data_IF_889911967539
#
_entry.id   IF_889911967539
#
_cell.length_a   1.000
_cell.length_b   1.000
_cell.length_c   1.000
_cell.angle_alpha   90.00
_cell.angle_beta   90.00
_cell.angle_gamma   90.00
#
_symmetry.space_group_name_H-M   'P 1'
#
loop_
_entity.id
_entity.type
_entity.pdbx_description
1 polymer ?
#
# COMPACT_ATOMS: atom_id res chain seq x y z
N UNK A 1 -72.13 64.10 -9.19
CA UNK A 1 -71.91 62.59 -9.10
C UNK A 1 -71.04 62.23 -9.96
N UNK A 2 -70.00 61.14 -9.84
CA UNK A 2 -70.28 60.50 -8.70
C UNK A 2 -68.18 60.26 -8.14
N UNK A 3 -68.00 61.33 -7.13
CA UNK A 3 -66.55 61.02 -6.37
C UNK A 3 -66.36 59.75 -5.48
N UNK A 4 -66.94 58.71 -5.67
CA UNK A 4 -66.71 58.09 -4.62
C UNK A 4 -66.20 56.20 -4.98
N UNK A 5 -66.10 56.19 -6.18
CA UNK A 5 -65.94 55.27 -6.90
C UNK A 5 -64.19 54.80 -7.21
N UNK A 6 -63.46 56.10 -7.11
CA UNK A 6 -62.03 55.92 -7.43
C UNK A 6 -61.22 55.67 -6.21
N UNK A 7 -61.68 55.59 -4.77
CA UNK A 7 -60.73 55.35 -3.47
C UNK A 7 -60.91 53.74 -3.41
N UNK A 8 -62.04 53.03 -3.61
CA UNK A 8 -61.79 51.47 -3.50
C UNK A 8 -61.33 50.72 -4.12
N UNK A 9 -61.14 50.79 -5.55
CA UNK A 9 -60.00 50.67 -6.51
C UNK A 9 -58.35 50.44 -6.05
N UNK A 10 -57.97 51.57 -5.20
CA UNK A 10 -56.73 51.97 -4.84
C UNK A 10 -56.10 51.77 -3.75
N UNK A 11 -56.99 50.84 -2.64
CA UNK A 11 -56.49 50.20 -2.01
C UNK A 11 -56.78 49.10 -1.80
N UNK A 12 -57.20 48.21 -2.83
CA UNK A 12 -57.60 46.87 -2.81
C UNK A 12 -56.16 46.14 -3.70
N UNK A 13 -55.52 47.17 -4.81
CA UNK A 13 -54.06 46.59 -5.39
C UNK A 13 -53.36 47.48 -4.45
N UNK A 14 -53.01 47.99 -3.29
CA UNK A 14 -51.82 48.31 -2.56
C UNK A 14 -52.26 46.83 -1.45
N UNK A 15 -53.18 45.93 -1.25
CA UNK A 15 -52.90 44.91 -0.45
C UNK A 15 -52.57 43.32 -1.33
N UNK A 16 -52.66 43.65 -2.22
CA UNK A 16 -52.34 42.48 -3.17
C UNK A 16 -51.24 42.60 -3.66
N UNK A 17 -49.98 44.08 -3.36
CA UNK A 17 -48.43 43.96 -3.74
C UNK A 17 -48.28 43.49 -2.61
N UNK A 18 -48.32 43.80 -1.18
CA UNK A 18 -47.47 43.70 0.12
C UNK A 18 -47.68 42.28 0.38
N UNK A 19 -48.66 41.20 -0.07
CA UNK A 19 -49.23 39.87 -0.01
C UNK A 19 -48.04 38.88 -1.11
N UNK A 20 -47.54 39.45 -1.96
CA UNK A 20 -46.56 38.92 -2.80
C UNK A 20 -44.85 38.91 -2.33
N UNK A 21 -44.69 39.92 -2.33
CA UNK A 21 -43.61 40.50 -1.12
C UNK A 21 -42.95 39.46 0.00
N UNK A 22 -43.85 39.18 0.47
CA UNK A 22 -43.43 38.31 1.67
C UNK A 22 -43.03 36.72 1.62
N UNK A 23 -43.39 36.44 0.59
CA UNK A 23 -43.30 35.01 -0.03
C UNK A 23 -42.14 34.79 -0.89
N UNK A 24 -41.12 35.44 -1.04
CA UNK A 24 -39.54 35.41 -1.50
C UNK A 24 -38.49 35.54 -0.67
N UNK A 25 -38.43 35.59 0.78
CA UNK A 25 -37.65 36.01 1.50
C UNK A 25 -37.76 34.40 2.50
N UNK A 26 -37.82 33.39 1.69
CA UNK A 26 -37.18 31.96 1.37
C UNK A 26 -35.90 31.83 1.48
N UNK A 27 -35.51 31.78 3.23
CA UNK A 27 -33.97 31.94 3.80
C UNK A 27 -33.76 30.06 3.16
N UNK A 28 -32.78 29.89 1.73
CA UNK A 28 -32.06 28.89 1.70
C UNK A 28 -31.31 28.82 2.66
N UNK A 29 -31.60 27.84 3.59
CA UNK A 29 -30.57 27.54 4.62
C UNK A 29 -29.78 26.84 3.68
N UNK A 30 -28.65 27.08 3.42
CA UNK A 30 -27.64 26.37 2.93
C UNK A 30 -27.47 24.95 3.66
N UNK A 31 -27.69 23.96 3.95
CA UNK A 31 -27.27 23.27 4.39
C UNK A 31 -25.39 22.88 4.52
N UNK A 32 -25.43 23.21 5.73
CA UNK A 32 -23.31 23.58 5.81
C UNK A 32 -23.06 21.95 5.91
N UNK A 33 -22.94 21.55 4.64
CA UNK A 33 -22.30 19.97 4.45
C UNK A 33 -21.12 20.06 6.06
N UNK A 34 -21.34 19.59 7.18
CA UNK A 34 -20.91 19.70 8.17
C UNK A 34 -19.15 18.44 7.48
N UNK A 35 -18.34 19.00 7.52
CA UNK A 35 -16.83 18.00 6.78
C UNK A 35 -17.06 16.30 7.72
N UNK A 36 -16.63 15.74 6.00
CA UNK A 36 -17.18 14.43 7.11
C UNK A 36 -15.76 14.15 7.47
N UNK A 37 -15.39 13.29 8.71
CA UNK A 37 -14.58 12.76 9.24
C UNK A 37 -13.68 12.36 8.48
N UNK A 38 -11.89 12.33 8.71
CA UNK A 38 -10.65 11.62 7.53
C UNK A 38 -11.41 10.05 7.68
N UNK A 39 -11.28 9.99 6.44
CA UNK A 39 -11.18 8.09 6.60
C UNK A 39 -9.97 7.54 7.21
N UNK A 40 -10.07 6.26 7.67
CA UNK A 40 -9.18 5.60 8.54
C UNK A 40 -8.17 4.95 7.38
N UNK A 41 -7.31 4.82 7.30
CA UNK A 41 -6.59 4.13 6.37
C UNK A 41 -7.25 2.82 5.44
N UNK A 42 -7.54 1.65 7.23
CA UNK A 42 -8.57 0.88 6.35
C UNK A 42 -10.14 1.26 5.73
N UNK A 43 -10.83 2.08 6.13
CA UNK A 43 -11.66 2.46 5.48
C UNK A 43 -11.12 3.36 4.09
N UNK A 44 -10.24 3.61 3.52
CA UNK A 44 -9.99 4.38 2.80
C UNK A 44 -9.40 3.37 1.65
N UNK A 45 -9.35 2.35 1.83
CA UNK A 45 -8.61 1.34 1.06
C UNK A 45 -8.83 1.02 0.05
N UNK A 46 -8.67 1.32 -1.31
CA UNK A 46 -9.00 1.04 -2.42
C UNK A 46 -9.09 -0.26 -2.52
N UNK A 47 -8.47 -1.55 -2.52
CA UNK A 47 -8.63 -2.61 -2.42
C UNK A 47 -8.48 -3.46 -1.39
N UNK A 48 -8.97 -4.57 -1.06
CA UNK A 48 -8.49 -5.08 -0.10
C UNK A 48 -7.30 -6.71 -0.29
N UNK A 49 -6.45 -6.38 0.53
CA UNK A 49 -5.40 -6.95 -0.02
C UNK A 49 -5.21 -8.53 1.47
N UNK A 50 -6.36 -8.28 2.51
CA UNK A 50 -5.74 -9.18 3.46
C UNK A 50 -6.33 -10.12 3.52
N UNK A 51 -5.78 -11.70 3.76
CA UNK A 51 -6.44 -13.03 3.73
C UNK A 51 -5.10 -13.91 3.48
N UNK A 52 -5.31 -15.08 3.18
CA UNK A 52 -3.41 -15.77 3.06
C UNK A 52 -3.55 -15.90 1.60
N UNK A 53 -2.22 -16.24 1.50
CA UNK A 53 -1.54 -16.10 0.25
C UNK A 53 -0.70 -17.04 0.02
N UNK A 54 0.19 -17.57 -1.02
CA UNK A 54 1.04 -18.43 -1.16
C UNK A 54 1.58 -17.76 -2.03
N UNK A 55 2.83 -18.06 -2.67
CA UNK A 55 3.91 -17.80 -3.08
C UNK A 55 3.71 -18.52 -4.58
N UNK A 56 3.72 -18.12 -5.65
CA UNK A 56 3.65 -18.30 -6.77
C UNK A 56 5.19 -18.17 -7.73
N UNK A 57 6.42 -18.95 -8.12
CA UNK A 57 7.59 -18.65 -8.15
C UNK A 57 7.88 -18.62 -9.42
N UNK A 58 7.21 -17.65 -11.25
CA UNK A 58 7.23 -17.23 -11.75
C UNK A 58 8.53 -16.87 -12.40
N UNK A 59 9.45 -16.12 -11.57
CA UNK A 59 10.62 -15.40 -12.21
C UNK A 59 11.26 -15.71 -11.45
N UNK A 60 12.75 -16.03 -11.83
CA UNK A 60 14.48 -16.25 -11.16
C UNK A 60 14.10 -17.22 -10.01
N UNK A 61 13.33 -18.36 -10.86
CA UNK A 61 13.15 -19.64 -10.09
C UNK A 61 14.42 -20.74 -9.34
N UNK A 62 15.27 -20.55 -10.36
CA UNK A 62 16.56 -21.43 -9.95
C UNK A 62 17.36 -20.73 -9.14
N UNK A 63 17.09 -19.40 -8.24
CA UNK A 63 18.10 -18.52 -7.67
C UNK A 63 17.03 -18.71 -6.55
N UNK A 64 15.73 -18.75 -6.65
CA UNK A 64 14.75 -18.52 -5.40
C UNK A 64 14.29 -19.91 -4.80
N UNK A 65 14.26 -21.07 -5.70
CA UNK A 65 13.74 -22.45 -5.11
C UNK A 65 15.17 -23.11 -4.31
N UNK A 66 16.31 -22.78 -4.83
CA UNK A 66 17.78 -23.09 -4.00
C UNK A 66 18.92 -22.30 -3.52
N UNK A 67 19.54 -22.64 -2.91
CA UNK A 67 20.35 -21.66 -2.65
C UNK A 67 21.28 -21.35 -3.39
N UNK A 68 21.67 -20.40 -4.45
CA UNK A 68 22.49 -20.32 -5.46
C UNK A 68 24.26 -20.39 -4.77
N UNK A 69 25.12 -21.17 -5.74
CA UNK A 69 26.62 -20.77 -5.49
C UNK A 69 27.58 -19.72 -5.20
N UNK A 70 28.17 -19.64 -4.43
CA UNK A 70 29.06 -18.38 -4.13
C UNK A 70 29.55 -18.29 -5.29
N UNK A 71 29.55 -16.67 -5.83
CA UNK A 71 29.79 -16.32 -6.81
C UNK A 71 28.82 -16.20 -7.98
N UNK A 72 27.89 -16.72 -7.87
CA UNK A 72 26.33 -16.56 -8.76
C UNK A 72 25.73 -15.49 -8.44
N UNK A 73 26.11 -14.49 -9.07
CA UNK A 73 25.56 -13.27 -8.42
C UNK A 73 24.45 -12.45 -9.89
N UNK A 74 24.53 -13.30 -10.75
CA UNK A 74 23.67 -13.00 -11.90
C UNK A 74 22.23 -12.31 -11.76
N UNK A 75 22.28 -11.08 -12.21
CA UNK A 75 20.38 -10.28 -12.46
C UNK A 75 20.80 -9.79 -11.18
N UNK A 76 22.20 -9.43 -10.37
CA UNK A 76 22.06 -8.08 -9.31
C UNK A 76 23.27 -7.45 -9.46
N UNK A 77 22.64 -6.43 -9.53
CA UNK A 77 23.82 -4.97 -10.02
C UNK A 77 24.92 -4.75 -8.86
N UNK A 78 25.51 -5.74 -8.45
CA UNK A 78 26.37 -5.39 -6.97
C UNK A 78 27.69 -4.40 -7.54
N UNK A 79 27.77 -3.54 -6.42
CA UNK A 79 28.72 -2.74 -6.72
C UNK A 79 30.29 -3.55 -6.62
N UNK A 80 31.16 -2.73 -6.66
CA UNK A 80 32.63 -3.62 -6.01
C UNK A 80 32.79 -4.33 -4.44
N UNK A 81 32.28 -3.22 -3.96
CA UNK A 81 32.13 -3.80 -2.20
C UNK A 81 30.96 -4.65 -1.90
N UNK A 82 29.62 -4.49 -2.78
CA UNK A 82 29.10 -5.63 -2.66
C UNK A 82 29.04 -6.87 -2.96
N UNK A 83 29.83 -6.97 -4.44
CA UNK A 83 31.14 -8.21 -4.42
C UNK A 83 31.59 -8.57 -3.72
N UNK A 84 32.61 -7.84 -3.00
CA UNK A 84 33.49 -7.95 -1.86
C UNK A 84 33.01 -8.56 -0.70
N UNK A 85 32.02 -8.55 -0.12
CA UNK A 85 30.87 -8.89 0.92
C UNK A 85 30.27 -9.93 0.37
N UNK A 86 30.16 -10.54 -0.96
CA UNK A 86 29.14 -11.38 -1.27
C UNK A 86 30.35 -12.55 -1.66
N UNK A 87 31.63 -12.34 -1.68
CA UNK A 87 32.50 -13.08 -1.59
C UNK A 87 33.43 -13.60 -0.45
N UNK A 88 33.34 -12.65 0.79
CA UNK A 88 33.60 -13.69 2.10
C UNK A 88 32.40 -14.17 2.58
N UNK A 89 30.87 -14.89 1.86
CA UNK A 89 29.80 -15.65 2.15
C UNK A 89 30.36 -16.50 2.69
N UNK A 90 29.98 -16.94 4.27
CA UNK A 90 30.17 -18.67 4.90
C UNK A 90 28.34 -19.60 4.88
N UNK A 91 28.59 -20.29 4.14
CA UNK A 91 27.42 -21.13 4.11
C UNK A 91 26.67 -22.08 5.42
N UNK A 92 28.04 -21.89 6.45
CA UNK A 92 27.58 -21.79 7.89
C UNK A 92 26.80 -21.42 8.40
N UNK A 93 27.06 -19.99 8.18
CA UNK A 93 25.95 -18.32 8.56
C UNK A 93 24.48 -18.61 7.96
N UNK A 94 24.22 -19.43 7.03
CA UNK A 94 22.82 -19.31 6.46
C UNK A 94 21.49 -19.60 7.13
N UNK A 95 22.03 -20.08 8.46
CA UNK A 95 20.92 -19.94 9.67
C UNK A 95 20.81 -18.63 10.16
N UNK A 96 21.75 -17.44 9.65
CA UNK A 96 21.89 -16.53 10.47
C UNK A 96 20.32 -15.28 10.18
N UNK A 97 19.38 -15.90 9.96
CA UNK A 97 17.65 -14.85 9.76
C UNK A 97 18.28 -14.01 8.67
N UNK A 98 19.39 -13.52 8.02
CA UNK A 98 19.07 -12.26 7.34
C UNK A 98 18.87 -12.30 5.96
N UNK A 99 18.71 -13.35 5.51
CA UNK A 99 17.98 -13.87 4.22
C UNK A 99 16.33 -12.94 4.44
N UNK A 100 15.72 -13.39 5.75
CA UNK A 100 14.42 -13.36 5.79
C UNK A 100 14.05 -11.77 6.40
N UNK A 101 15.02 -10.76 6.11
CA UNK A 101 14.98 -9.28 5.88
C UNK A 101 14.01 -8.84 4.99
N UNK A 102 13.51 -7.43 5.43
CA UNK A 102 12.57 -6.79 4.16
C UNK A 102 12.83 -7.07 2.85
N UNK A 103 14.22 -6.51 3.06
CA UNK A 103 14.93 -6.64 1.44
C UNK A 103 14.98 -8.11 0.40
N UNK A 104 14.77 -8.99 1.19
CA UNK A 104 14.99 -10.44 0.52
C UNK A 104 13.63 -11.14 0.69
N UNK A 105 12.38 -10.70 1.61
CA UNK A 105 11.77 -11.42 2.28
C UNK A 105 10.59 -11.85 1.40
N UNK A 106 10.32 -11.06 0.94
CA UNK A 106 9.30 -11.45 -0.73
C UNK A 106 9.58 -12.11 -1.71
N UNK A 107 10.76 -12.48 -2.07
CA UNK A 107 11.43 -13.33 -2.40
C UNK A 107 11.78 -14.57 -2.15
N UNK A 108 11.54 -15.14 -0.87
CA UNK A 108 11.52 -16.31 -0.37
C UNK A 108 10.29 -16.77 -0.52
N UNK A 109 10.13 -18.39 -1.18
CA UNK A 109 8.64 -19.46 -1.06
C UNK A 109 8.52 -19.05 0.33
N UNK A 110 7.14 -18.42 0.27
CA UNK A 110 6.12 -18.60 1.53
C UNK A 110 4.59 -18.58 1.48
N UNK A 111 4.10 -18.52 2.80
CA UNK A 111 3.12 -18.05 2.62
C UNK A 111 3.17 -16.82 3.27
N UNK A 112 1.85 -16.18 3.06
CA UNK A 112 1.62 -14.78 3.22
C UNK A 112 0.13 -14.84 4.25
N UNK A 113 0.21 -14.33 5.82
CA UNK A 113 -1.23 -13.68 6.20
C UNK A 113 -1.18 -12.51 6.14
N UNK A 114 -2.30 -11.75 5.65
CA UNK A 114 -2.10 -9.98 5.74
C UNK A 114 -3.92 -9.99 6.21
N UNK A 115 -3.25 -9.00 7.35
CA UNK A 115 -4.45 -8.61 8.06
C UNK A 115 -4.12 -7.41 8.92
N UNK A 116 -5.46 -6.70 8.76
CA UNK A 116 -5.52 -5.44 9.57
C UNK A 116 -4.85 -5.56 11.40
N UNK A 117 -3.86 -5.15 12.13
CA UNK A 117 -3.90 -4.81 13.61
C UNK A 117 -4.52 -3.84 13.82
N UNK A 118 -4.72 -2.68 13.48
CA UNK A 118 -5.45 -1.64 13.90
C UNK A 118 -5.85 -1.28 12.04
N UNK A 119 -6.68 0.28 12.71
CA UNK A 119 -7.20 0.88 11.75
C UNK A 119 -6.27 1.84 10.48
N UNK A 120 -5.02 2.39 10.86
CA UNK A 120 -3.61 2.49 10.29
C UNK A 120 -2.66 1.62 10.11
N UNK A 121 -2.59 0.35 10.66
CA UNK A 121 -1.30 -0.75 10.70
C UNK A 121 -2.32 -2.11 9.55
N UNK A 122 -1.45 -2.21 9.06
CA UNK A 122 -1.59 -3.56 8.26
C UNK A 122 -0.32 -4.52 9.19
N UNK A 123 -0.64 -6.03 9.15
CA UNK A 123 0.26 -6.97 9.13
C UNK A 123 0.65 -7.87 8.58
N UNK A 124 1.39 -8.14 8.18
CA UNK A 124 2.08 -8.93 7.10
C UNK A 124 2.85 -10.23 7.67
N UNK A 125 2.00 -11.32 7.65
CA UNK A 125 3.27 -12.85 8.82
C UNK A 125 3.42 -13.35 7.49
N UNK A 126 5.09 -14.00 7.68
CA UNK A 126 5.12 -15.60 6.47
C UNK A 126 5.54 -16.41 7.57
N UNK A 127 4.71 -17.49 6.70
CA UNK A 127 5.50 -18.94 7.33
C UNK A 127 6.58 -19.17 7.04
N UNK A 128 7.38 -18.80 6.38
CA UNK A 128 9.04 -19.61 6.45
C UNK A 128 9.71 -18.18 6.86
N UNK A 129 10.24 -18.45 7.79
CA UNK A 129 11.14 -18.08 8.52
C UNK A 129 10.82 -17.08 9.87
N UNK A 130 9.29 -17.39 9.70
CA UNK A 130 8.51 -16.34 11.04
C UNK A 130 8.51 -15.30 11.40
N UNK A 131 8.15 -14.38 10.19
CA UNK A 131 8.57 -12.91 10.77
C UNK A 131 7.46 -12.34 10.33
N UNK A 132 7.44 -11.34 10.90
CA UNK A 132 6.35 -10.17 10.86
C UNK A 132 6.53 -8.64 10.67
N UNK A 133 6.25 -8.23 9.43
CA UNK A 133 6.27 -6.74 9.13
C UNK A 133 5.02 -6.35 9.49
N UNK A 134 5.27 -4.87 9.96
CA UNK A 134 4.19 -3.76 10.09
C UNK A 134 4.03 -2.88 9.55
N UNK A 135 2.91 -2.70 8.35
CA UNK A 135 3.23 -1.70 7.46
C UNK A 135 2.25 -0.56 7.97
N UNK A 136 2.80 0.33 8.28
CA UNK A 136 2.40 1.87 8.92
C UNK A 136 1.76 2.91 8.35
N UNK A 137 0.55 3.33 8.77
CA UNK A 137 -0.17 4.53 7.69
C UNK A 137 0.30 6.09 8.56
N UNK A 138 0.53 5.90 9.74
CA UNK A 138 0.87 7.12 10.40
C UNK A 138 2.47 7.62 9.95
N UNK A 139 2.13 8.33 9.37
CA UNK A 139 3.68 8.85 9.46
C UNK A 139 4.81 9.76 10.16
N UNK A 140 3.94 9.76 11.41
CA UNK A 140 4.68 10.45 12.52
C UNK A 140 5.20 9.39 13.40
N UNK A 141 4.83 7.89 13.31
CA UNK A 141 5.36 7.05 13.72
C UNK A 141 6.94 6.79 13.90
N UNK A 142 7.64 7.06 14.80
CA UNK A 142 8.76 7.18 14.80
C UNK A 142 9.54 5.87 14.84
N UNK A 143 11.14 5.78 13.62
CA UNK A 143 11.23 4.34 13.73
C UNK A 143 12.32 4.06 15.09
N UNK A 144 11.81 2.84 15.91
CA UNK A 144 12.61 2.41 16.53
C UNK A 144 14.37 1.98 16.46
N UNK A 145 14.75 0.94 17.46
CA UNK A 145 15.66 0.28 16.81
C UNK A 145 15.98 -0.15 15.09
N UNK A 146 17.15 -0.29 14.89
CA UNK A 146 17.31 -1.12 13.60
C UNK A 146 17.09 -2.43 13.43
N UNK A 147 15.80 -2.67 12.61
CA UNK A 147 15.62 -4.33 12.47
C UNK A 147 15.61 -4.97 11.14
N UNK A 148 15.35 -6.61 11.07
CA UNK A 148 15.63 -7.24 9.96
C UNK A 148 14.30 -6.27 9.24
N UNK A 149 13.07 -5.82 9.96
CA UNK A 149 12.11 -5.83 9.32
C UNK A 149 12.14 -4.15 9.09
N UNK A 150 13.06 -3.24 9.35
CA UNK A 150 12.88 -1.99 9.57
C UNK A 150 11.50 -1.63 9.78
N UNK A 151 11.26 -0.06 9.18
CA UNK A 151 10.65 1.09 9.73
C UNK A 151 9.46 1.33 8.21
N UNK A 152 8.21 0.25 8.40
CA UNK A 152 7.46 0.69 6.59
C UNK A 152 6.52 1.55 6.86
N UNK A 153 6.38 2.43 5.96
CA UNK A 153 5.71 3.89 5.95
C UNK A 153 4.79 3.26 4.74
N UNK A 154 3.08 3.06 4.61
CA UNK A 154 2.34 2.79 3.89
C UNK A 154 1.82 4.03 3.58
N UNK A 155 1.18 4.27 2.38
CA UNK A 155 0.41 4.81 1.85
C UNK A 155 -0.31 4.30 0.56
N UNK A 156 -1.64 4.38 0.51
CA UNK A 156 -2.56 3.89 -0.50
C UNK A 156 -2.65 5.28 -1.82
N UNK A 157 -2.13 4.23 -3.24
CA UNK A 157 -2.01 5.16 -4.22
C UNK A 157 -3.59 4.81 -4.96
N UNK A 158 -4.35 5.24 -5.02
CA UNK A 158 -6.00 4.77 -5.37
C UNK A 158 -5.90 5.48 -6.81
N UNK A 159 -6.27 4.31 -7.97
CA UNK A 159 -6.33 4.76 -9.13
C UNK A 159 -8.05 5.41 -9.66
N UNK A 160 -7.97 6.47 -9.35
CA UNK A 160 -9.16 7.29 -9.62
C UNK A 160 -9.90 7.55 -10.77
N UNK A 161 -10.91 7.10 -11.04
CA UNK A 161 -11.78 7.45 -12.48
C UNK A 161 -11.51 8.87 -13.08
N UNK A 162 -12.04 9.67 -13.69
CA UNK A 162 -11.69 10.81 -14.05
C UNK A 162 -12.99 11.67 -13.47
N UNK A 163 -12.82 13.11 -13.28
CA UNK A 163 -13.78 14.39 -12.55
C UNK A 163 -14.87 13.88 -13.26
N UNK A 164 -16.06 14.09 -12.41
CA UNK A 164 -17.63 13.73 -13.17
C UNK A 164 -17.73 15.44 -13.05
N UNK A 165 -17.89 15.31 -14.21
CA UNK A 165 -18.34 16.83 -14.42
C UNK A 165 -19.72 16.81 -14.60
N UNK A 166 -20.37 18.20 -13.97
CA UNK A 166 -21.48 18.52 -14.37
C UNK A 166 -21.32 20.05 -15.15
N UNK A 167 -21.81 20.38 -16.11
CA UNK A 167 -21.58 21.40 -16.62
C UNK A 167 -20.56 22.08 -16.69
N UNK A 168 -19.15 21.19 -17.21
CA UNK A 168 -18.21 21.45 -17.35
C UNK A 168 -17.19 21.51 -15.97
N UNK A 169 -17.82 21.66 -15.04
CA UNK A 169 -17.63 21.79 -13.89
C UNK A 169 -17.30 20.70 -13.00
N UNK A 170 -15.74 20.54 -12.76
CA UNK A 170 -15.99 19.53 -11.70
C UNK A 170 -16.50 19.53 -9.81
N UNK A 171 -17.38 18.41 -10.11
CA UNK A 171 -17.94 18.15 -8.98
C UNK A 171 -17.84 17.18 -8.23
N UNK A 172 -16.71 16.48 -8.52
CA UNK A 172 -16.29 15.37 -7.71
C UNK A 172 -14.91 14.02 -8.59
N UNK A 173 -14.14 13.83 -7.49
CA UNK A 173 -13.47 12.15 -8.23
C UNK A 173 -14.87 11.08 -8.38
N UNK A 174 -14.56 10.56 -9.52
CA UNK A 174 -15.54 8.93 -9.21
C UNK A 174 -14.25 8.13 -7.98
N UNK A 175 -15.33 7.37 -7.51
CA UNK A 175 -14.77 6.00 -6.58
C UNK A 175 -13.71 5.57 -7.62
N UNK A 176 -12.42 5.58 -6.10
CA UNK A 176 -11.13 4.61 -7.25
C UNK A 176 -12.05 3.04 -7.33
N UNK A 177 -12.19 3.12 -8.48
CA UNK A 177 -11.31 1.92 -9.03
C UNK A 177 -10.72 0.70 -8.77
N UNK A 178 -9.74 0.45 -8.06
CA UNK A 178 -8.63 -0.16 -7.65
C UNK A 178 -7.45 0.78 -6.93
N UNK A 179 -6.35 0.37 -7.28
CA UNK A 179 -4.93 0.81 -6.47
C UNK A 179 -3.92 0.14 -6.00
N UNK A 180 -3.27 0.55 -5.68
CA UNK A 180 -2.23 -0.05 -5.12
C UNK A 180 -1.90 0.24 -3.74
N UNK A 181 -0.86 -0.53 -2.81
CA UNK A 181 -0.37 -0.26 -1.62
C UNK A 181 0.94 0.25 -1.74
N UNK A 182 1.41 1.47 -1.81
CA UNK A 182 2.83 1.73 -1.83
C UNK A 182 3.57 1.87 -0.41
N UNK A 183 4.49 1.06 -0.36
CA UNK A 183 5.55 1.05 1.13
C UNK A 183 6.89 1.26 1.01
N UNK A 184 7.15 2.41 1.74
CA UNK A 184 8.62 3.10 1.77
C UNK A 184 9.20 2.60 3.60
N UNK A 185 10.13 1.25 3.33
CA UNK A 185 10.59 0.69 4.52
C UNK A 185 11.93 1.15 4.58
N UNK A 186 12.76 1.93 5.42
CA UNK A 186 13.74 2.51 5.54
C UNK A 186 14.21 1.26 7.34
N UNK A 187 15.18 2.17 8.17
CA UNK A 187 15.96 1.34 9.13
C UNK A 187 16.23 0.10 8.97
N UNK A 188 16.55 -0.52 8.42
CA UNK A 188 17.03 -1.98 8.26
C UNK A 188 18.21 -2.05 9.25
N UNK A 189 18.55 -3.48 9.11
CA UNK A 189 19.26 -4.17 10.10
C UNK A 189 19.57 -4.71 8.10
N UNK A 190 21.17 -4.87 8.41
CA UNK A 190 21.85 -6.02 7.28
C UNK A 190 20.94 -6.98 7.18
N UNK A 191 21.19 -7.31 5.71
CA UNK A 191 20.83 -8.57 5.45
C UNK A 191 20.59 -9.00 3.99
N UNK A 192 20.25 -10.54 3.57
CA UNK A 192 20.79 -10.86 2.11
C UNK A 192 19.34 -10.48 1.09
N UNK A 193 19.63 -10.14 -0.15
CA UNK A 193 18.82 -10.29 -0.91
C UNK A 193 18.74 -11.82 -1.52
N UNK A 194 19.82 -12.22 -1.44
CA UNK A 194 19.78 -13.46 -2.03
C UNK A 194 20.79 -14.58 -1.09
N UNK A 195 20.30 -15.51 -0.49
CA UNK A 195 20.94 -16.72 0.17
C UNK A 195 22.13 -17.01 0.26
N UNK A 196 22.77 -16.88 -0.98
CA UNK A 196 24.13 -16.89 -1.24
C UNK A 196 25.56 -16.15 -0.78
N UNK A 197 24.72 -15.22 0.18
CA UNK A 197 25.47 -13.93 0.99
C UNK A 197 25.59 -12.44 0.19
N UNK A 198 24.57 -12.52 -1.09
CA UNK A 198 24.17 -10.89 -1.60
C UNK A 198 23.49 -10.29 -0.75
N UNK A 199 24.44 -9.45 0.08
CA UNK A 199 23.88 -8.32 0.95
C UNK A 199 23.33 -6.99 0.19
N UNK A 200 22.39 -6.76 1.58
CA UNK A 200 22.31 -5.71 1.69
C UNK A 200 22.69 -4.53 2.92
N UNK A 201 22.87 -3.27 2.77
CA UNK A 201 23.44 -2.61 4.01
C UNK A 201 22.21 -1.68 4.92
N UNK A 202 23.14 -1.52 5.75
CA UNK A 202 21.42 -0.48 6.46
C UNK A 202 21.29 1.12 6.28
N UNK A 203 22.18 0.77 4.95
CA UNK A 203 21.78 2.49 4.65
C UNK A 203 20.33 2.02 3.14
N UNK A 204 20.00 0.96 3.19
CA UNK A 204 18.93 0.20 2.34
C UNK A 204 17.63 1.29 2.39
N UNK A 205 17.22 1.62 1.35
CA UNK A 205 15.70 2.14 1.17
C UNK A 205 15.28 0.86 0.69
N UNK A 206 14.17 0.32 0.60
CA UNK A 206 13.06 -0.83 -0.27
C UNK A 206 11.74 0.23 -0.29
N UNK A 207 11.58 0.51 -1.43
CA UNK A 207 10.71 0.60 -2.04
C UNK A 207 9.07 -0.39 -2.48
N UNK A 208 7.98 -0.76 -2.41
CA UNK A 208 7.13 -1.89 -2.43
C UNK A 208 5.89 -1.08 -3.07
N UNK A 209 5.41 -1.71 -3.95
CA UNK A 209 4.34 -1.68 -4.35
C UNK A 209 3.45 -2.93 -4.35
N UNK A 210 2.16 -2.66 -4.16
CA UNK A 210 1.87 -4.14 -3.72
C UNK A 210 0.02 -3.84 -4.24
N UNK A 211 -0.06 -5.04 -5.41
CA UNK A 211 -1.10 -4.73 -6.58
C UNK A 211 -2.17 -5.77 -6.44
N UNK A 212 -3.30 -5.60 -6.00
CA UNK A 212 -4.49 -7.04 -6.22
C UNK A 212 -4.72 -6.83 -7.00
N UNK A 213 -5.19 -8.26 -8.15
CA UNK A 213 -5.26 -8.68 -9.71
C UNK A 213 -6.20 -9.47 -9.73
N UNK A 214 -7.52 -9.54 -9.48
CA UNK A 214 -8.82 -10.58 -10.02
C UNK A 214 -8.41 -10.65 -11.24
N UNK A 215 -8.91 -12.56 -11.69
CA UNK A 215 -9.25 -12.85 -13.00
C UNK A 215 -10.43 -13.32 -13.51
N UNK A 216 -10.89 -13.42 -14.36
CA UNK A 216 -11.81 -13.90 -14.69
C UNK A 216 -12.53 -15.72 -14.56
N UNK A 217 -11.35 -16.38 -14.26
CA UNK A 217 -10.99 -17.39 -13.62
C UNK A 217 -11.66 -17.83 -12.04
N UNK A 218 -11.61 -16.51 -11.46
CA UNK A 218 -11.92 -16.67 -10.27
C UNK A 218 -10.33 -16.40 -9.25
N UNK A 219 -9.11 -16.66 -9.92
CA UNK A 219 -7.92 -16.54 -9.36
C UNK A 219 -7.77 -14.89 -8.75
N UNK A 220 -7.39 -14.87 -7.92
CA UNK A 220 -6.82 -13.74 -7.35
C UNK A 220 -5.21 -13.83 -6.76
N UNK A 221 -4.80 -12.73 -7.27
CA UNK A 221 -3.39 -12.39 -7.50
C UNK A 221 -2.93 -11.12 -6.48
N UNK A 222 -1.64 -11.27 -5.65
CA UNK A 222 -1.00 -10.27 -5.01
C UNK A 222 0.27 -10.43 -6.07
N UNK A 223 0.82 -9.42 -6.68
CA UNK A 223 1.74 -9.16 -6.91
C UNK A 223 2.93 -7.91 -6.36
N UNK A 224 3.86 -8.03 -5.92
CA UNK A 224 5.05 -6.95 -5.22
C UNK A 224 5.89 -6.77 -6.31
N UNK A 225 5.81 -5.74 -6.65
CA UNK A 225 6.88 -4.80 -7.09
C UNK A 225 8.27 -4.37 -6.17
N UNK A 226 9.16 -4.70 -6.19
CA UNK A 226 9.99 -4.11 -4.86
C UNK A 226 11.60 -3.64 -5.62
N UNK A 227 11.65 -2.43 -5.16
CA UNK A 227 13.12 -1.36 -5.48
C UNK A 227 13.64 -1.48 -4.20
N UNK A 228 15.16 -1.87 -4.51
CA UNK A 228 15.89 -2.39 -3.28
C UNK A 228 17.15 -1.19 -3.87
N UNK A 229 17.30 -0.12 -2.92
CA UNK A 229 18.31 1.17 -3.43
C UNK A 229 19.10 0.95 -2.39
N UNK A 230 20.80 0.40 -2.46
CA UNK A 230 21.73 0.24 -1.89
C UNK A 230 22.57 1.12 -2.06
N UNK A 231 23.27 2.15 -1.37
CA UNK A 231 24.29 3.18 -2.15
C UNK A 231 26.00 2.46 -1.88
N UNK A 232 25.80 1.41 -1.35
CA UNK A 232 27.03 0.82 -0.30
C UNK A 232 27.71 -0.71 -1.68
N UNK A 233 26.13 -1.45 -1.78
CA UNK A 233 26.66 -2.41 -2.48
C UNK A 233 25.78 -3.09 -3.58
N UNK A 234 25.20 -2.06 -4.10
CA UNK A 234 24.63 -2.37 -5.29
C UNK A 234 24.90 -0.98 -6.05
N UNK A 235 25.47 -0.99 -7.47
CA UNK A 235 25.54 0.76 -8.60
C UNK A 235 24.34 1.15 -8.79
N UNK A 236 23.35 0.27 -9.23
CA UNK A 236 22.00 0.99 -9.41
C UNK A 236 20.79 -0.11 -8.75
N UNK A 237 19.43 0.78 -8.49
CA UNK A 237 18.43 -0.19 -7.85
C UNK A 237 18.02 -1.63 -8.46
N UNK A 238 18.03 -2.55 -7.64
CA UNK A 238 17.69 -3.74 -7.24
C UNK A 238 16.72 -3.82 -7.54
N UNK A 239 15.37 -3.72 -8.84
CA UNK A 239 13.78 -3.89 -9.21
C UNK A 239 13.60 -5.71 -8.91
N UNK A 240 12.53 -6.04 -8.34
CA UNK A 240 11.75 -7.41 -8.78
C UNK A 240 10.84 -7.34 -8.41
N UNK A 241 9.92 -8.29 -9.22
CA UNK A 241 8.57 -9.06 -9.07
C UNK A 241 8.35 -9.91 -8.46
N UNK A 242 7.42 -10.24 -7.25
CA UNK A 242 7.00 -11.39 -6.82
C UNK A 242 5.51 -11.70 -6.85
N UNK A 243 5.20 -12.67 -7.07
CA UNK A 243 4.02 -13.00 -7.37
C UNK A 243 3.23 -14.60 -6.30
N UNK A 244 2.04 -13.75 -5.51
CA UNK A 244 1.14 -15.04 -4.83
C UNK A 244 0.00 -14.96 -4.96
N UNK A 245 -0.72 -16.26 -5.10
CA UNK A 245 -1.54 -16.75 -5.37
C UNK A 245 -2.64 -16.92 -4.18
N UNK A 246 -4.19 -15.73 -4.06
CA UNK A 246 -4.94 -16.27 -3.19
C UNK A 246 -5.34 -17.26 -2.24
N UNK A 247 -5.04 -18.07 -1.35
CA UNK A 247 -5.75 -19.34 -0.93
C UNK A 247 -7.02 -19.30 -0.18
N UNK A 248 -7.82 -19.93 -0.19
CA UNK A 248 -9.17 -19.74 0.52
C UNK A 248 -9.48 -19.91 1.85
N UNK A 249 -8.07 -20.23 2.49
CA UNK A 249 -8.22 -20.43 3.95
C UNK A 249 -6.55 -20.43 4.75
N UNK A 250 -6.35 -20.57 5.17
CA UNK A 250 -4.78 -21.24 6.66
C UNK A 250 -4.80 -22.12 6.36
N UNK A 251 -5.44 -23.51 6.26
CA UNK A 251 -5.29 -24.31 6.60
C UNK A 251 -3.93 -25.28 6.01
N UNK A 252 -2.93 -25.00 4.93
CA UNK A 252 -1.75 -24.76 4.37
C UNK A 252 -0.59 -24.04 5.33
N UNK A 253 -1.21 -23.49 6.21
CA UNK A 253 -0.06 -22.42 7.02
C UNK A 253 0.97 -23.54 8.13
N UNK A 254 2.35 -23.28 7.96
CA UNK A 254 2.98 -24.32 8.36
C UNK A 254 4.60 -23.21 8.26
N UNK A 255 3.99 -22.62 10.04
CA UNK A 255 4.97 -22.20 10.50
C UNK A 255 6.77 -22.82 10.55
N UNK A 256 7.98 -22.07 9.75
CA UNK A 256 9.39 -22.98 10.33
C UNK A 256 9.94 -20.95 10.72
N UNK A 257 10.64 -21.31 12.08
CA UNK A 257 11.37 -20.22 11.80
C UNK A 257 12.93 -20.25 11.10
N UNK A 258 13.43 -19.25 11.34
CA UNK A 258 15.04 -18.88 11.22
C UNK A 258 15.18 -19.28 11.83
N UNK A 259 16.93 -20.30 11.73
CA UNK A 259 17.48 -20.54 12.46
C UNK A 259 18.79 -19.28 12.77
N UNK A 260 18.76 -19.23 14.04
CA UNK A 260 19.88 -18.39 14.64
C UNK A 260 21.45 -19.16 14.52
#
# INVERSE_FOLDING_TARGET
MPRECLNHCLVRSALLWAAVMAAVLGVGTSAQQTPSAPRTPRAAAPVDLTGNWVSVVTEEWLWRMTTPKKGDYTSIPLSDEGRRVADQWDPSTDGSCKAYGAGGLMRIPTRLRISWRTDDALSVETDAGQQTRVLRFDRAASPGARSLQGHSLAEWEPIGGPPVLRNGRAIGAAPPQGGALKVVTTNLSEGWLRKNGVAYSDSTTLLEYWDRVAFPNGDVWLIVTSVVSDPRNLLNDYTTSTHFKREPDGAKWKPTPCRL
#
